data_IF_861287176444
#
_entry.id   IF_861287176444
#
_cell.length_a   1.000
_cell.length_b   1.000
_cell.length_c   1.000
_cell.angle_alpha   90.00
_cell.angle_beta   90.00
_cell.angle_gamma   90.00
#
_symmetry.space_group_name_H-M   'P 1'
#
loop_
_entity.id
_entity.type
_entity.pdbx_description
1 polymer ?
#
# COMPACT_ATOMS: atom_id res chain seq x y z
N UNK A 1 -23.20 7.29 8.99
CA UNK A 1 -21.27 7.94 8.36
C UNK A 1 -21.20 5.88 8.29
N UNK A 2 -20.32 5.15 7.06
CA UNK A 2 -20.43 3.95 7.46
C UNK A 2 -18.53 4.29 7.61
N UNK A 3 -18.18 3.11 8.53
CA UNK A 3 -17.04 2.90 8.83
C UNK A 3 -16.12 2.42 7.62
N UNK A 4 -14.76 3.21 7.21
CA UNK A 4 -14.28 2.94 6.52
C UNK A 4 -13.88 1.11 6.20
N UNK A 5 -14.03 0.34 7.23
CA UNK A 5 -14.19 -1.39 6.97
C UNK A 5 -15.17 -1.72 6.34
N UNK A 6 -15.95 -1.07 6.40
CA UNK A 6 -17.43 -1.03 5.60
C UNK A 6 -17.53 -0.88 4.18
N UNK A 7 -16.10 -0.03 3.57
CA UNK A 7 -16.75 0.08 2.11
C UNK A 7 -15.38 -0.35 1.73
N UNK A 8 -16.19 -0.66 0.23
CA UNK A 8 -15.38 -1.49 -0.87
C UNK A 8 -15.07 -1.01 -2.14
N UNK A 9 -14.14 -1.05 -2.37
CA UNK A 9 -13.00 -0.60 -3.86
C UNK A 9 -14.15 -0.66 -5.01
N UNK A 10 -14.35 0.31 -5.87
CA UNK A 10 -15.17 0.31 -6.79
C UNK A 10 -14.00 0.08 -8.09
N UNK A 11 -13.95 -0.66 -8.80
CA UNK A 11 -13.33 -1.27 -10.17
C UNK A 11 -13.27 -0.30 -10.97
N UNK A 12 -14.40 0.50 -11.31
CA UNK A 12 -14.94 1.29 -12.77
C UNK A 12 -14.32 2.66 -12.16
N UNK A 13 -14.27 3.01 -10.78
CA UNK A 13 -13.41 4.41 -10.66
C UNK A 13 -11.90 4.21 -9.78
N UNK A 14 -11.33 3.47 -10.07
CA UNK A 14 -9.85 3.15 -9.99
C UNK A 14 -9.38 3.17 -11.25
N UNK A 15 -8.09 3.96 -10.74
CA UNK A 15 -7.19 3.22 -12.02
C UNK A 15 -5.53 3.41 -11.35
N UNK A 16 -4.92 2.55 -11.59
CA UNK A 16 -3.17 2.22 -11.27
C UNK A 16 -2.31 3.01 -12.55
N UNK A 17 -1.83 4.10 -11.54
CA UNK A 17 -0.99 4.73 -12.18
C UNK A 17 0.35 4.91 -12.27
N UNK A 18 1.00 3.59 -10.96
CA UNK A 18 2.12 3.41 -11.04
C UNK A 18 3.01 2.37 -11.83
N UNK A 19 3.98 3.06 -12.97
CA UNK A 19 4.10 1.92 -14.33
C UNK A 19 4.33 0.72 -13.37
N UNK A 20 4.19 -0.56 -14.29
CA UNK A 20 4.74 -1.72 -14.11
C UNK A 20 5.71 -2.25 -13.79
N UNK A 21 7.26 -1.63 -14.02
CA UNK A 21 8.03 -2.02 -14.65
C UNK A 21 8.56 -0.89 -13.21
N UNK A 22 9.26 -0.94 -12.31
CA UNK A 22 9.88 -0.13 -11.42
C UNK A 22 11.41 -0.25 -10.79
N UNK A 23 11.90 0.77 -10.84
CA UNK A 23 13.63 0.31 -10.54
C UNK A 23 13.16 1.07 -9.03
N UNK A 24 13.16 0.21 -7.92
CA UNK A 24 13.39 -0.02 -6.28
C UNK A 24 14.54 0.63 -5.87
N UNK A 25 15.70 0.08 -6.27
CA UNK A 25 16.43 0.55 -5.34
C UNK A 25 17.33 0.37 -6.55
N UNK A 26 18.24 1.51 -6.64
CA UNK A 26 19.88 1.89 -7.31
C UNK A 26 20.95 1.49 -6.90
N UNK A 27 20.82 1.18 -5.67
CA UNK A 27 22.11 0.36 -4.97
C UNK A 27 22.11 -0.88 -5.62
N UNK A 28 21.04 -1.95 -5.39
CA UNK A 28 21.00 -3.06 -6.26
C UNK A 28 20.61 -3.35 -6.94
N UNK A 29 20.15 -2.06 -8.52
CA UNK A 29 19.84 -2.52 -9.47
C UNK A 29 18.74 -2.98 -9.44
N UNK A 30 17.68 -3.16 -8.45
CA UNK A 30 16.81 -3.82 -8.09
C UNK A 30 15.11 -3.72 -9.03
N UNK A 31 15.39 -4.17 -10.16
CA UNK A 31 14.12 -4.07 -11.08
C UNK A 31 13.51 -4.82 -10.65
N UNK A 32 11.76 -4.56 -10.68
CA UNK A 32 10.41 -5.28 -10.32
C UNK A 32 9.42 -4.68 -11.31
N UNK A 33 8.75 -6.29 -12.39
CA UNK A 33 7.28 -5.71 -12.62
C UNK A 33 6.15 -6.15 -11.63
N UNK A 34 5.64 -5.24 -11.71
CA UNK A 34 4.26 -5.13 -10.41
C UNK A 34 3.37 -6.66 -11.43
N UNK A 35 3.12 -7.36 -10.55
CA UNK A 35 1.83 -8.45 -10.58
C UNK A 35 0.58 -7.91 -9.94
N UNK A 36 -0.57 -7.35 -10.58
CA UNK A 36 -1.71 -7.39 -9.74
C UNK A 36 -2.21 -8.11 -9.52
N UNK A 37 -1.91 -9.44 -9.27
CA UNK A 37 -2.18 -10.59 -8.61
C UNK A 37 -1.53 -10.81 -7.36
N UNK A 38 -0.36 -10.23 -7.15
CA UNK A 38 0.76 -10.19 -5.94
C UNK A 38 1.19 -9.22 -5.63
N UNK A 39 0.66 -8.13 -5.36
CA UNK A 39 0.48 -6.37 -5.09
C UNK A 39 1.71 -5.87 -4.70
N UNK A 40 2.32 -6.67 -3.29
CA UNK A 40 2.89 -6.25 -2.25
C UNK A 40 4.43 -7.23 -2.96
N UNK A 41 5.47 -5.92 -3.06
CA UNK A 41 6.66 -5.88 -3.10
C UNK A 41 7.37 -5.92 -2.13
N UNK A 42 8.13 -7.07 -1.59
CA UNK A 42 9.42 -6.59 -0.40
C UNK A 42 10.54 -6.87 -0.95
N UNK A 43 11.56 -6.06 -0.42
CA UNK A 43 13.32 -6.10 -0.33
C UNK A 43 14.05 -5.83 0.48
N UNK A 44 15.14 -6.13 0.83
CA UNK A 44 16.08 -5.79 1.66
C UNK A 44 16.92 -4.47 1.08
N UNK A 45 16.88 -3.31 1.60
CA UNK A 45 17.63 -2.36 1.58
C UNK A 45 18.50 -2.25 2.59
N UNK A 46 20.02 -2.20 2.47
CA UNK A 46 21.13 -2.41 3.80
C UNK A 46 20.61 -3.29 4.96
N UNK A 47 20.49 -2.42 6.20
CA UNK A 47 19.76 -2.83 7.65
C UNK A 47 18.49 -3.08 7.81
N UNK A 48 17.56 -2.61 6.71
CA UNK A 48 15.95 -2.42 6.51
C UNK A 48 15.58 -3.19 5.27
N UNK A 49 14.01 -3.44 6.11
CA UNK A 49 12.90 -3.81 4.93
C UNK A 49 12.00 -3.08 4.39
N UNK A 50 12.36 -3.21 3.50
CA UNK A 50 10.93 -1.77 2.37
C UNK A 50 10.27 -2.81 1.70
N UNK A 51 8.50 -2.50 1.78
CA UNK A 51 7.51 -2.72 1.52
C UNK A 51 6.75 -1.74 0.67
N UNK A 52 6.37 -1.97 -0.59
CA UNK A 52 5.42 -1.57 -1.60
C UNK A 52 4.25 -2.02 -2.32
N UNK A 53 3.35 -1.28 -2.03
CA UNK A 53 2.05 -1.72 -2.85
C UNK A 53 1.67 -0.41 -3.45
N UNK A 54 0.87 -0.56 -4.99
CA UNK A 54 0.87 0.29 -5.87
C UNK A 54 -0.61 0.72 -5.12
N UNK A 55 -0.66 2.10 -5.20
CA UNK A 55 -2.33 2.63 -5.05
C UNK A 55 -3.04 2.63 -6.30
N UNK A 56 -4.19 2.43 -5.63
CA UNK A 56 -6.11 2.61 -6.39
C UNK A 56 -5.98 3.76 -6.43
N UNK A 57 -5.87 4.75 -7.59
CA UNK A 57 -6.03 5.88 -7.47
C UNK A 57 -8.03 5.90 -7.65
N UNK A 58 -8.65 6.96 -6.76
CA UNK A 58 -9.78 7.45 -8.00
C UNK A 58 -9.51 8.44 -8.70
N UNK A 59 -10.61 8.10 -10.11
CA UNK A 59 -10.16 8.72 -11.16
C UNK A 59 -10.91 10.19 -10.97
N UNK A 60 -11.77 10.03 -10.16
CA UNK A 60 -12.89 11.22 -9.94
C UNK A 60 -13.07 11.22 -8.19
N UNK A 61 -12.09 12.00 -7.60
CA UNK A 61 -12.38 12.13 -6.39
C UNK A 61 -13.22 13.14 -6.04
N UNK A 62 -13.88 13.44 -4.96
CA UNK A 62 -14.87 14.56 -4.21
C UNK A 62 -13.71 15.73 -3.73
N UNK A 63 -12.89 14.98 -2.75
CA UNK A 63 -11.96 15.70 -1.58
C UNK A 63 -10.80 14.46 -1.57
N UNK A 64 -9.63 15.13 -1.42
CA UNK A 64 -8.71 14.26 -0.85
C UNK A 64 -7.59 15.33 -0.01
N UNK A 65 -8.21 15.93 0.84
CA UNK A 65 -7.66 16.58 1.93
C UNK A 65 -8.23 15.38 2.79
N UNK A 66 -6.83 15.67 3.58
CA UNK A 66 -6.76 14.26 5.04
C UNK A 66 -6.54 12.77 4.81
N UNK A 67 -6.35 12.62 3.34
CA UNK A 67 -5.83 11.47 2.69
C UNK A 67 -4.45 10.46 2.77
N UNK A 68 -3.38 11.97 3.59
CA UNK A 68 -2.41 11.35 4.21
C UNK A 68 -2.56 10.58 5.10
N UNK A 69 -3.09 11.44 5.97
CA UNK A 69 -3.89 11.76 7.16
C UNK A 69 -4.51 9.82 7.53
N UNK A 70 -5.11 10.04 6.83
CA UNK A 70 -6.18 8.49 6.74
C UNK A 70 -4.86 7.20 5.87
N UNK A 71 -4.38 7.36 5.35
CA UNK A 71 -3.45 6.25 4.90
C UNK A 71 -2.42 6.13 6.20
N UNK A 72 -1.61 7.00 6.76
CA UNK A 72 -1.14 6.69 8.01
C UNK A 72 -1.47 6.51 9.42
N UNK A 73 -2.52 6.68 9.19
CA UNK A 73 -3.63 5.94 10.66
C UNK A 73 -3.46 4.95 10.41
N UNK A 74 -4.09 4.42 9.60
CA UNK A 74 -4.28 3.34 9.17
C UNK A 74 -3.40 1.75 8.92
N UNK A 75 -2.16 2.76 8.31
CA UNK A 75 -1.06 1.73 8.69
C UNK A 75 -0.56 1.66 10.04
N UNK A 76 -0.37 2.42 10.63
CA UNK A 76 -0.20 2.35 12.55
C UNK A 76 -1.29 1.70 12.89
N UNK A 77 -2.57 1.51 12.58
CA UNK A 77 -3.68 0.87 13.39
C UNK A 77 -2.98 -1.15 12.70
N UNK A 78 -2.96 -1.20 11.54
CA UNK A 78 -3.17 -2.55 11.16
C UNK A 78 -1.40 -3.05 11.77
N UNK A 79 -0.54 -2.31 11.73
CA UNK A 79 0.74 -2.48 12.06
C UNK A 79 0.75 -3.32 13.58
N UNK A 80 -0.21 -2.50 14.67
CA UNK A 80 -0.29 -2.69 15.91
C UNK A 80 -1.54 -4.27 15.94
N UNK A 81 -2.09 -4.56 15.14
CA UNK A 81 -3.12 -5.97 15.19
C UNK A 81 -1.92 -6.80 15.04
N UNK A 82 -0.87 -6.60 14.34
CA UNK A 82 -0.30 -8.42 14.12
C UNK A 82 0.65 -8.30 15.55
N UNK A 83 1.56 -7.84 16.06
CA UNK A 83 1.88 -7.34 17.16
C UNK A 83 0.99 -8.55 18.77
N UNK A 84 -0.20 -8.04 18.22
CA UNK A 84 -0.66 -8.99 19.45
C UNK A 84 -1.56 -10.34 18.96
N UNK A 85 -1.17 -10.82 17.65
CA UNK A 85 -1.57 -12.38 17.30
C UNK A 85 -0.07 -12.91 18.04
N UNK A 86 1.08 -12.59 18.03
CA UNK A 86 2.06 -12.65 18.53
C UNK A 86 2.42 -13.10 19.91
N UNK A 87 1.43 -12.20 20.73
CA UNK A 87 2.01 -12.23 22.08
C UNK A 87 1.10 -12.84 22.85
N UNK A 88 0.68 -14.34 22.09
CA UNK A 88 -0.33 -15.44 22.43
C UNK A 88 0.35 -17.33 21.95
N UNK A 89 1.41 -17.27 22.81
CA UNK A 89 1.68 -18.16 22.98
C UNK A 89 2.74 -18.65 24.04
#
# INVERSE_FOLDING_TARGET
>A
MRTSAEMEVDPERIEVLLARQQLLSKSQGLKVDLDPFSPVVTWQEADFQCHLVPMMACKKPDHTAGLGDNISGTGVAYHRIQKKGEAGN
#
